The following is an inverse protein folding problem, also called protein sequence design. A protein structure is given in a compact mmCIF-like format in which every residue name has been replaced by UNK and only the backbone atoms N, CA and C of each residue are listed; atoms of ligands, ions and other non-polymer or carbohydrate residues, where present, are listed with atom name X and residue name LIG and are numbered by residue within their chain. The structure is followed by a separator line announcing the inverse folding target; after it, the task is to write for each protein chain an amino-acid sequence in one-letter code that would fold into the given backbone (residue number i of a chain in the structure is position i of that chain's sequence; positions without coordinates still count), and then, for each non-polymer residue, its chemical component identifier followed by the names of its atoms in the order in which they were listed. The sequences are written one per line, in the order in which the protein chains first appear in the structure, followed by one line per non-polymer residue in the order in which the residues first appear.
data_IF_609487973632
#
_entry.id   IF_609487973632
#
_cell.length_a   1.000
_cell.length_b   1.000
_cell.length_c   1.000
_cell.angle_alpha   90.00
_cell.angle_beta   90.00
_cell.angle_gamma   90.00
#
_symmetry.space_group_name_H-M   'P 1'
#
loop_
_entity.id
_entity.type
_entity.pdbx_description
1 polymer ?
#
# COMPACT_ATOMS: atom_id res chain seq x y z
N UNK A 1 -22.52 20.15 0.43
CA UNK A 1 -22.92 19.82 -0.73
C UNK A 1 -22.37 18.00 -1.40
N UNK A 2 -22.57 17.02 -1.72
CA UNK A 2 -22.71 15.87 -2.30
C UNK A 2 -22.35 16.04 -2.97
N UNK A 3 -21.32 15.65 -3.27
CA UNK A 3 -20.40 15.72 -4.76
C UNK A 3 -20.75 14.88 -5.98
N UNK A 4 -20.83 15.31 -6.98
CA UNK A 4 -21.43 14.07 -7.57
C UNK A 4 -20.45 13.25 -8.47
N UNK A 5 -20.88 11.86 -8.25
CA UNK A 5 -20.76 10.57 -8.73
C UNK A 5 -19.75 10.48 -9.61
N UNK A 6 -20.20 11.37 -10.49
CA UNK A 6 -19.13 11.77 -11.37
C UNK A 6 -17.80 12.38 -11.43
N UNK A 7 -17.35 13.15 -10.31
CA UNK A 7 -16.25 13.66 -9.97
C UNK A 7 -15.81 12.42 -9.17
N UNK A 8 -16.13 11.79 -8.22
CA UNK A 8 -15.85 11.03 -7.40
C UNK A 8 -14.67 9.75 -7.94
N UNK A 9 -15.53 9.19 -9.33
CA UNK A 9 -15.16 8.15 -10.24
C UNK A 9 -14.14 8.73 -11.25
N UNK A 10 -14.13 10.32 -11.85
CA UNK A 10 -12.74 10.73 -12.16
C UNK A 10 -12.12 10.85 -11.42
N UNK A 11 -11.81 11.38 -10.27
CA UNK A 11 -10.81 11.61 -9.11
C UNK A 11 -10.66 9.98 -8.87
N UNK A 12 -10.92 8.62 -8.40
CA UNK A 12 -10.81 7.56 -8.89
C UNK A 12 -9.38 6.59 -9.65
N UNK A 13 -10.27 6.84 -11.03
CA UNK A 13 -9.60 7.29 -12.16
C UNK A 13 -8.08 7.43 -12.73
N UNK A 14 -7.92 8.55 -11.78
CA UNK A 14 -6.63 9.30 -11.66
C UNK A 14 -5.81 8.95 -10.89
N UNK A 15 -6.22 8.53 -9.33
CA UNK A 15 -6.05 8.06 -8.44
C UNK A 15 -4.90 6.54 -8.81
N UNK A 16 -6.31 5.54 -9.53
CA UNK A 16 -5.61 4.18 -10.36
C UNK A 16 -4.46 4.49 -11.19
N UNK A 17 -4.36 5.60 -12.22
CA UNK A 17 -3.23 5.46 -13.09
C UNK A 17 -2.03 6.39 -11.83
N UNK A 18 -2.34 6.91 -11.11
CA UNK A 18 -1.16 7.75 -9.97
C UNK A 18 -0.22 5.94 -9.26
N UNK A 19 -1.02 5.48 -9.00
CA UNK A 19 -1.09 4.11 -8.29
C UNK A 19 -0.41 3.34 -9.09
N UNK A 20 -0.61 2.92 -10.23
CA UNK A 20 0.25 1.98 -11.66
C UNK A 20 1.14 2.65 -11.64
N UNK A 21 1.47 3.96 -11.47
CA UNK A 21 2.97 4.20 -11.82
C UNK A 21 3.88 3.51 -10.78
N UNK A 22 5.12 2.70 -11.33
CA UNK A 22 5.43 1.70 -10.23
C UNK A 22 7.21 2.41 -10.13
N UNK A 23 7.81 3.04 -9.25
CA UNK A 23 9.13 3.46 -9.20
C UNK A 23 9.95 2.06 -9.06
N UNK A 24 9.84 1.18 -8.47
CA UNK A 24 10.65 -0.10 -8.27
C UNK A 24 11.09 -0.35 -10.08
N UNK A 25 9.79 -0.48 -10.97
CA UNK A 25 10.56 -0.78 -12.52
C UNK A 25 10.80 0.43 -12.98
N UNK A 26 11.12 1.60 -12.85
CA UNK A 26 11.40 2.75 -13.59
C UNK A 26 12.85 2.49 -12.79
N UNK A 27 13.46 2.92 -11.83
CA UNK A 27 14.02 2.43 -11.17
C UNK A 27 15.36 1.29 -11.39
N UNK A 28 14.77 0.45 -11.23
CA UNK A 28 15.31 -1.10 -12.22
C UNK A 28 15.87 -0.99 -13.78
N UNK A 29 14.96 -0.57 -14.22
CA UNK A 29 15.24 0.28 -16.14
C UNK A 29 16.48 0.81 -16.17
N UNK A 30 16.59 1.53 -15.26
CA UNK A 30 17.44 2.76 -15.55
C UNK A 30 18.97 2.46 -14.87
N UNK A 31 18.98 1.46 -14.15
CA UNK A 31 20.06 0.69 -13.47
C UNK A 31 20.45 -0.45 -14.08
N UNK A 32 19.94 -0.71 -14.84
CA UNK A 32 20.09 -2.10 -15.99
C UNK A 32 20.02 -3.12 -14.96
N UNK A 33 18.96 -3.60 -14.20
CA UNK A 33 18.74 -4.43 -13.32
C UNK A 33 17.88 -5.25 -13.15
N UNK A 34 17.45 -6.24 -13.11
CA UNK A 34 16.34 -7.06 -13.17
C UNK A 34 16.32 -7.84 -11.87
N UNK A 35 15.22 -7.37 -11.36
CA UNK A 35 14.54 -7.65 -10.41
C UNK A 35 13.97 -9.36 -10.05
N UNK A 36 13.74 -10.00 -10.39
CA UNK A 36 14.18 -11.45 -11.18
C UNK A 36 15.15 -12.57 -10.03
N UNK A 37 16.47 -11.28 -9.94
CA UNK A 37 17.24 -11.68 -8.97
C UNK A 37 17.08 -11.92 -7.78
N UNK A 38 15.91 -11.13 -7.40
CA UNK A 38 15.58 -11.30 -6.13
C UNK A 38 14.55 -11.96 -5.88
N UNK A 39 12.89 -11.50 -5.19
CA UNK A 39 11.81 -12.23 -5.15
C UNK A 39 11.29 -11.84 -6.66
N UNK A 40 11.05 -10.83 -7.58
CA UNK A 40 10.76 -11.03 -8.49
C UNK A 40 9.58 -9.88 -8.54
N UNK A 41 9.10 -9.70 -7.04
CA UNK A 41 8.23 -8.37 -6.81
C UNK A 41 8.58 -7.09 -7.23
N UNK A 42 7.70 -6.11 -8.19
CA UNK A 42 8.65 -5.18 -8.01
C UNK A 42 7.93 -3.84 -7.07
N UNK A 43 9.00 -4.15 -5.77
CA UNK A 43 8.52 -2.75 -4.62
C UNK A 43 10.12 -2.85 -4.12
N UNK A 44 9.67 -2.05 -2.97
CA UNK A 44 10.64 -1.79 -2.12
C UNK A 44 11.73 -2.85 -1.56
N UNK A 45 11.39 -3.57 -0.78
CA UNK A 45 12.00 -4.71 -0.20
C UNK A 45 12.92 -5.71 -1.61
N UNK A 46 12.56 -6.07 -2.69
CA UNK A 46 13.16 -6.27 -3.73
C UNK A 46 14.36 -5.21 -4.10
N UNK A 47 14.09 -4.05 -4.54
CA UNK A 47 14.74 -3.27 -5.13
C UNK A 47 16.13 -3.29 -3.88
N UNK A 48 15.88 -3.01 -2.73
CA UNK A 48 16.58 -3.21 -1.68
C UNK A 48 17.40 -4.34 -1.76
N UNK A 49 17.02 -5.75 -2.05
CA UNK A 49 17.71 -6.72 -2.16
C UNK A 49 18.65 -7.04 -3.53
N UNK A 50 18.30 -6.15 -4.63
CA UNK A 50 19.32 -6.07 -5.90
C UNK A 50 19.88 -5.06 -6.14
N UNK A 51 19.24 -3.80 -5.45
CA UNK A 51 20.26 -2.63 -5.99
C UNK A 51 20.91 -2.13 -4.88
N UNK A 52 20.74 -2.68 -3.75
CA UNK A 52 20.94 -2.03 -2.27
C UNK A 52 20.31 -1.24 -1.52
N UNK A 53 19.79 -1.38 0.11
CA UNK A 53 19.25 -0.65 0.86
C UNK A 53 18.99 1.16 -0.01
N UNK A 54 19.51 1.74 -0.42
CA UNK A 54 19.51 3.14 -0.68
C UNK A 54 18.23 3.39 -1.46
N UNK A 55 18.18 2.54 -2.73
CA UNK A 55 17.01 2.46 -3.61
C UNK A 55 15.83 1.86 -3.10
N UNK A 56 15.95 0.95 -2.78
CA UNK A 56 15.13 0.20 -1.18
C UNK A 56 13.96 1.36 -0.81
N UNK A 57 15.10 2.14 -0.14
CA UNK A 57 14.50 3.19 1.02
C UNK A 57 13.58 4.54 -0.58
N UNK A 58 14.07 4.68 -1.25
CA UNK A 58 13.93 5.55 -2.15
C UNK A 58 12.41 5.17 -3.02
N UNK A 59 12.07 3.80 -3.60
CA UNK A 59 10.99 3.33 -3.77
C UNK A 59 10.06 3.06 -2.68
N UNK A 60 10.60 2.73 -1.30
CA UNK A 60 9.45 2.93 -0.79
C UNK A 60 8.76 4.11 -0.53
N UNK A 61 9.50 5.30 -0.80
CA UNK A 61 9.03 7.08 -0.08
C UNK A 61 8.28 7.15 -0.95
N UNK A 62 8.57 6.36 -2.57
CA UNK A 62 7.48 6.99 -3.98
C UNK A 62 6.50 6.32 -3.57
N UNK A 63 6.38 5.05 -3.20
CA UNK A 63 5.58 4.33 -3.07
C UNK A 63 4.01 4.93 -2.17
N UNK A 64 4.76 5.40 -1.21
CA UNK A 64 3.94 6.01 0.00
C UNK A 64 3.56 7.90 -0.39
N UNK A 65 4.49 7.79 -1.17
CA UNK A 65 4.34 9.61 -1.80
C UNK A 65 2.91 9.45 -2.39
N UNK A 66 3.00 8.27 -3.54
CA UNK A 66 1.98 7.67 -4.45
C UNK A 66 0.65 7.80 -3.89
N UNK A 67 0.86 6.87 -3.09
CA UNK A 67 -0.47 6.91 -1.73
C UNK A 67 -1.14 7.82 -1.17
N UNK A 68 -0.11 8.60 -0.45
CA UNK A 68 -0.83 10.04 0.10
C UNK A 68 -1.24 11.12 -0.54
N UNK A 69 -0.43 11.44 -1.77
CA UNK A 69 -0.53 12.67 -2.40
C UNK A 69 -1.83 12.27 -3.16
N UNK A 70 -2.61 11.72 -3.76
CA UNK A 70 -3.51 11.78 -4.48
C UNK A 70 -4.84 11.62 -3.02
N UNK A 71 -4.70 10.23 -2.03
CA UNK A 71 -5.68 10.33 -1.39
C UNK A 71 -5.70 11.83 -0.18
N UNK A 72 -4.71 13.02 -0.25
CA UNK A 72 -4.88 13.85 0.71
C UNK A 72 -5.74 14.83 0.21
N UNK A 73 -5.31 14.98 -1.34
CA UNK A 73 -5.64 15.99 -1.78
C UNK A 73 -7.04 15.70 -2.39
N UNK A 74 -7.62 14.53 -2.45
CA UNK A 74 -8.58 14.26 -2.45
C UNK A 74 -9.87 14.72 -1.04
N UNK A 75 -9.29 14.49 0.20
CA UNK A 75 -9.63 14.68 1.61
C UNK A 75 -9.63 15.84 1.45
N UNK A 76 -8.56 16.85 1.21
CA UNK A 76 -8.53 18.61 1.03
C UNK A 76 -9.68 18.94 -0.13
N UNK A 77 -9.77 18.80 -1.04
CA UNK A 77 -10.50 19.60 -2.28
C UNK A 77 -12.37 18.94 -1.96
N UNK A 78 -12.51 17.63 -1.57
CA UNK A 78 -13.38 17.64 -1.50
C UNK A 78 -14.11 16.71 -0.19
N UNK A 79 -14.12 15.59 -0.06
CA UNK A 79 -14.74 14.81 1.15
C UNK A 79 -13.95 13.48 1.70
N UNK A 80 -14.34 13.28 2.68
CA UNK A 80 -13.37 11.97 3.35
C UNK A 80 -14.00 10.64 2.61
N UNK A 81 -15.42 10.67 1.91
CA UNK A 81 -15.80 9.26 1.15
C UNK A 81 -15.35 9.63 -0.16
N UNK A 82 -14.40 10.63 -0.94
CA UNK A 82 -14.02 10.67 -2.54
C UNK A 82 -12.44 9.99 -1.49
N UNK A 83 -11.71 10.97 -0.68
CA UNK A 83 -10.54 10.28 -0.46
C UNK A 83 -10.16 8.85 0.18
N UNK A 84 -11.54 7.84 0.24
CA UNK A 84 -11.35 6.86 0.73
C UNK A 84 -11.35 6.14 -0.51
N UNK A 85 -12.31 6.39 -1.68
CA UNK A 85 -12.15 6.28 -2.94
C UNK A 85 -10.99 5.95 -3.71
N UNK A 86 -10.48 7.60 -3.75
CA UNK A 86 -9.11 7.59 -4.34
C UNK A 86 -8.03 6.69 -3.53
N UNK A 87 -7.96 6.87 -2.70
CA UNK A 87 -6.99 5.85 -1.89
C UNK A 87 -6.73 4.64 -1.96
N UNK A 88 -8.17 3.86 -2.06
CA UNK A 88 -8.35 2.57 -2.51
C UNK A 88 -8.14 2.25 -3.75
N UNK A 89 -8.41 3.19 -5.10
CA UNK A 89 -8.19 3.29 -6.22
C UNK A 89 -6.91 3.13 -6.42
N UNK A 90 -6.03 4.09 -5.97
CA UNK A 90 -4.68 4.39 -5.96
C UNK A 90 -4.05 3.00 -5.33
N UNK A 91 -4.17 2.03 -4.46
CA UNK A 91 -3.58 0.97 -3.77
C UNK A 91 -3.82 0.12 -4.72
N UNK A 92 -4.99 -0.11 -5.54
CA UNK A 92 -5.30 -1.06 -7.00
C UNK A 92 -4.62 -1.10 -8.02
N UNK A 93 -4.53 0.48 -8.19
CA UNK A 93 -3.46 0.95 -9.49
C UNK A 93 -2.28 0.12 -9.10
N UNK A 94 -1.35 0.27 -7.72
CA UNK A 94 -0.10 -0.32 -7.36
C UNK A 94 -0.15 -2.01 -7.78
N UNK A 95 -1.11 -2.37 -7.41
CA UNK A 95 -0.66 -3.67 -7.15
C UNK A 95 -1.51 -4.23 -8.79
N UNK A 96 -2.65 -3.99 -9.60
CA UNK A 96 -3.17 -3.82 -10.36
C UNK A 96 -2.63 -3.25 -11.74
N UNK A 97 -1.39 -3.02 -11.62
CA UNK A 97 -0.87 -1.83 -12.60
C UNK A 97 -1.11 -2.78 -14.13
N UNK A 98 -1.60 -1.99 -15.12
CA UNK A 98 -1.71 -2.18 -16.42
C UNK A 98 -0.44 -1.86 -17.07
N UNK A 99 0.18 -0.99 -16.62
CA UNK A 99 1.69 -1.04 -17.41
C UNK A 99 2.66 -2.06 -16.61
N UNK A 100 2.15 -3.21 -15.95
CA UNK A 100 2.97 -4.17 -15.52
C UNK A 100 2.43 -5.96 -15.92
N UNK A 101 1.24 -5.51 -16.67
CA UNK A 101 0.36 -6.61 -17.09
C UNK A 101 -0.37 -6.86 -15.86
N UNK A 102 -0.94 -6.54 -14.54
CA UNK A 102 -1.66 -6.70 -13.27
C UNK A 102 -0.82 -7.76 -12.77
N UNK A 103 1.07 -7.49 -12.64
CA UNK A 103 2.17 -8.23 -11.78
C UNK A 103 2.68 -7.13 -10.89
N UNK A 104 2.20 -5.81 -10.24
CA UNK A 104 2.43 -4.91 -9.55
C UNK A 104 2.98 -5.44 -8.24
N UNK A 105 3.17 -4.65 -7.19
CA UNK A 105 3.70 -4.81 -5.86
C UNK A 105 2.39 -5.11 -4.85
N UNK A 106 3.01 -5.35 -3.73
CA UNK A 106 1.91 -6.02 -2.46
C UNK A 106 1.06 -4.85 -2.10
N UNK A 107 1.22 -3.38 -2.31
CA UNK A 107 0.50 -2.39 -2.03
C UNK A 107 0.94 -1.68 -0.44
N UNK A 108 1.92 -2.45 0.31
CA UNK A 108 2.22 -1.87 1.79
C UNK A 108 2.04 -0.47 2.10
N UNK A 109 3.80 -0.20 0.77
CA UNK A 109 3.78 1.03 1.04
C UNK A 109 2.58 2.32 0.61
N UNK A 110 2.18 2.50 -0.23
CA UNK A 110 1.13 2.82 -1.06
C UNK A 110 0.12 3.10 -0.13
N UNK A 111 -0.34 1.52 0.06
CA UNK A 111 -1.34 1.91 1.86
C UNK A 111 -0.99 2.37 2.80
N UNK A 112 -0.02 2.69 3.45
CA UNK A 112 0.79 3.35 4.60
C UNK A 112 0.48 4.98 3.97
N UNK A 113 0.54 5.32 2.98
CA UNK A 113 0.60 6.23 2.18
C UNK A 113 -0.66 6.80 2.35
N UNK A 114 -1.62 5.96 1.77
CA UNK A 114 -2.71 6.33 1.73
C UNK A 114 -4.16 6.80 3.44
N UNK A 115 -3.59 5.66 4.46
CA UNK A 115 -3.51 5.81 5.88
C UNK A 115 -3.26 7.39 6.11
N UNK A 116 -1.90 7.13 6.05
CA UNK A 116 -1.34 8.37 6.63
C UNK A 116 -1.98 9.82 6.45
N UNK A 117 -3.05 9.99 4.99
CA UNK A 117 -3.43 11.05 4.47
C UNK A 117 -5.00 11.20 5.30
N UNK A 118 -5.64 9.85 5.60
CA UNK A 118 -6.64 9.95 6.79
C UNK A 118 -6.76 9.84 8.02
N UNK A 119 -5.86 8.90 8.01
CA UNK A 119 -5.56 8.65 9.70
C UNK A 119 -4.39 8.72 9.83
N UNK A 120 -3.51 9.89 10.22
CA UNK A 120 -2.11 10.13 10.56
C UNK A 120 -1.66 9.44 11.60
N UNK A 121 -2.33 9.91 12.62
CA UNK A 121 -2.18 9.38 14.59
C UNK A 121 -2.22 7.80 14.24
N UNK A 122 -3.42 6.89 13.56
CA UNK A 122 -2.81 5.85 13.45
C UNK A 122 -1.86 5.18 12.59
N UNK A 123 -1.75 5.93 11.56
CA UNK A 123 -0.60 5.38 10.60
C UNK A 123 1.25 5.50 11.08
N UNK A 124 1.51 6.48 11.84
CA UNK A 124 2.24 6.51 12.36
C UNK A 124 2.86 5.07 13.98
N UNK A 125 1.09 5.39 14.40
CA UNK A 125 1.49 3.84 15.15
C UNK A 125 1.83 2.73 14.23
N UNK A 126 0.99 2.53 13.72
CA UNK A 126 1.10 1.01 12.60
C UNK A 126 2.67 0.88 12.12
N UNK A 127 3.25 2.23 11.48
CA UNK A 127 4.53 2.34 11.33
C UNK A 127 5.46 2.13 12.06
N UNK A 128 5.54 2.47 13.62
CA UNK A 128 6.16 1.56 14.70
C UNK A 128 6.28 0.29 15.53
N UNK A 129 4.75 0.09 15.15
CA UNK A 129 4.71 -1.53 15.64
C UNK A 129 5.18 -2.20 13.97
N UNK A 130 5.36 -1.89 12.98
CA UNK A 130 5.66 -2.34 11.54
C UNK A 130 7.13 -2.43 11.61
N UNK A 131 8.16 -1.72 12.31
CA UNK A 131 9.40 -1.29 12.44
C UNK A 131 10.10 -1.95 13.70
N UNK A 132 9.58 -2.18 14.67
CA UNK A 132 9.50 -3.02 15.92
C UNK A 132 9.40 -4.41 15.52
N UNK A 133 8.19 -5.11 14.90
CA UNK A 133 8.60 -6.20 14.45
C UNK A 133 9.46 -6.94 13.63
N UNK A 134 10.02 -5.21 12.49
CA UNK A 134 10.74 -5.78 11.84
C UNK A 134 12.29 -5.61 11.84
N UNK A 135 12.70 -4.85 13.36
CA UNK A 135 13.76 -5.04 13.80
C UNK A 135 14.04 -6.48 14.51
N UNK A 136 12.80 -7.10 15.30
CA UNK A 136 12.84 -8.44 16.24
C UNK A 136 12.76 -9.22 15.29
N UNK A 137 11.86 -9.34 13.96
CA UNK A 137 12.16 -10.28 13.23
C UNK A 137 12.64 -10.90 11.90
N UNK A 138 13.09 -9.63 11.66
CA UNK A 138 14.30 -9.50 10.25
C UNK A 138 12.94 -10.56 8.79
N UNK A 139 11.79 -10.04 9.43
CA UNK A 139 11.12 -10.91 8.18
C UNK A 139 9.72 -9.21 7.78
N UNK A 140 10.20 -8.86 6.60
CA UNK A 140 9.13 -7.84 6.10
C UNK A 140 7.94 -8.23 5.98
N UNK A 141 7.77 -9.39 5.46
CA UNK A 141 6.55 -9.56 5.05
C UNK A 141 5.63 -10.39 6.44
N UNK A 142 5.99 -10.63 7.17
CA UNK A 142 5.20 -11.05 8.87
C UNK A 142 5.18 -9.78 9.06
N UNK A 143 5.80 -8.93 8.97
CA UNK A 143 5.81 -6.89 9.92
C UNK A 143 4.51 -6.34 9.27
N UNK A 144 4.01 -6.34 7.68
CA UNK A 144 3.69 -5.92 6.75
C UNK A 144 2.50 -6.59 7.08
N UNK A 145 1.70 -7.79 7.58
CA UNK A 145 0.54 -9.04 7.51
C UNK A 145 0.11 -8.63 8.92
N UNK A 146 0.93 -7.93 10.14
CA UNK A 146 0.69 -8.13 11.26
C UNK A 146 0.07 -6.73 11.28
N UNK A 147 0.88 -5.33 10.44
CA UNK A 147 -0.09 -3.95 10.18
C UNK A 147 -1.08 -4.15 9.49
N UNK A 148 -1.38 -4.95 8.38
CA UNK A 148 -2.56 -5.39 7.88
C UNK A 148 -3.70 -5.66 8.86
N UNK A 149 -3.34 -6.66 9.61
CA UNK A 149 -4.33 -7.31 10.97
C UNK A 149 -4.84 -6.36 11.61
N UNK A 150 -3.77 -5.33 12.00
CA UNK A 150 -4.09 -3.62 12.73
C UNK A 150 -4.83 -3.09 11.77
N UNK A 151 -4.76 -2.74 11.02
CA UNK A 151 -5.45 -2.02 10.29
C UNK A 151 -7.19 -2.69 9.82
N UNK A 152 -6.58 -4.26 10.46
CA UNK A 152 -8.34 -4.29 9.56
C UNK A 152 -8.80 -4.37 11.65
N UNK A 153 -8.28 -4.49 12.42
CA UNK A 153 -8.98 -4.02 13.55
C UNK A 153 -9.48 -2.62 13.77
N UNK A 154 -8.72 -1.57 13.81
CA UNK A 154 -9.00 -0.45 13.56
C UNK A 154 -9.70 -0.22 12.71
N UNK A 155 -9.69 -0.27 11.64
CA UNK A 155 -11.08 -0.25 10.86
C UNK A 155 -12.68 -0.91 11.32
N UNK A 156 -12.25 -2.47 12.31
CA UNK A 156 -13.57 -2.55 12.84
C UNK A 156 -14.37 -2.53 14.19
N UNK A 157 -13.39 -1.97 14.42
CA UNK A 157 -13.35 -1.70 16.50
C UNK A 157 -13.13 -0.02 16.58
N UNK A 158 -12.33 0.64 15.86
CA UNK A 158 -12.35 1.94 16.25
C UNK A 158 -13.69 3.09 16.10
N UNK A 159 -13.72 4.19 17.02
CA UNK A 159 -14.84 5.07 16.34
C UNK A 159 -14.23 6.00 15.50
N UNK A 160 -14.53 5.33 13.54
CA UNK A 160 -13.77 6.49 12.63
C UNK A 160 -14.92 7.49 12.63
N UNK A 161 -14.77 8.74 11.83
CA UNK A 161 -15.22 9.91 11.79
C UNK A 161 -15.90 8.84 10.35
N UNK A 162 -17.27 10.36 10.31
CA UNK A 162 -17.73 10.34 9.30
C UNK A 162 -17.38 10.26 7.38
N UNK A 163 -17.99 9.15 6.54
CA UNK A 163 -18.93 8.68 6.77
C UNK A 163 -18.50 7.04 7.77
N UNK A 164 -18.41 6.66 8.35
CA UNK A 164 -17.82 5.22 9.35
C UNK A 164 -17.77 4.45 8.72
N UNK A 165 -19.13 3.93 7.91
CA UNK A 165 -19.31 2.68 7.18
C UNK A 165 -18.33 2.70 5.97
N UNK A 166 -18.36 3.62 5.19
CA UNK A 166 -17.37 3.80 3.96
C UNK A 166 -15.67 3.05 4.70
N UNK A 167 -15.15 4.16 5.94
CA UNK A 167 -14.06 4.12 6.07
C UNK A 167 -13.65 2.44 6.91
N UNK A 168 -14.71 2.11 7.31
CA UNK A 168 -14.38 0.48 7.30
C UNK A 168 -14.56 -0.59 6.68
N UNK A 169 -15.10 -0.13 5.44
CA UNK A 169 -14.71 -1.13 4.16
C UNK A 169 -14.08 -0.68 3.65
N UNK A 170 -13.82 0.66 3.59
CA UNK A 170 -11.88 0.56 2.84
C UNK A 170 -11.08 0.39 3.46
N UNK A 171 -10.89 0.35 4.95
CA UNK A 171 -9.57 -0.45 6.00
C UNK A 171 -9.61 -1.62 5.80
N UNK A 172 -10.80 -2.33 5.37
CA UNK A 172 -10.80 -3.50 5.52
C UNK A 172 -10.38 -4.24 4.29
N UNK A 173 -10.73 -2.97 3.30
CA UNK A 173 -10.63 -4.22 1.79
C UNK A 173 -9.19 -3.91 1.14
N UNK A 174 -8.10 -2.51 2.37
CA UNK A 174 -6.92 -2.56 1.75
C UNK A 174 -6.44 -3.78 2.55
N UNK A 175 -6.64 -3.91 3.92
CA UNK A 175 -6.20 -5.48 4.87
C UNK A 175 -6.01 -6.42 4.10
N UNK A 176 -7.43 -6.83 3.38
CA UNK A 176 -7.68 -7.53 2.86
C UNK A 176 -6.53 -8.16 1.62
N UNK A 177 -6.51 -6.66 0.51
CA UNK A 177 -5.89 -6.87 -0.58
C UNK A 177 -4.43 -7.14 -0.03
N UNK A 178 -3.47 -6.48 0.65
CA UNK A 178 -2.20 -6.49 1.25
C UNK A 178 -1.89 -7.84 1.52
N UNK A 179 -3.28 -8.69 2.55
CA UNK A 179 -2.81 -9.83 3.21
C UNK A 179 -3.04 -11.02 2.07
N UNK A 180 -4.36 -10.77 0.73
CA UNK A 180 -4.32 -11.71 -0.37
C UNK A 180 -3.15 -11.43 -1.64
N UNK A 181 -1.87 -10.53 -1.36
CA UNK A 181 -0.80 -10.28 -2.62
C UNK A 181 -0.10 -10.90 -1.27
N UNK A 182 0.31 -11.21 0.09
CA UNK A 182 1.50 -11.90 0.43
C UNK A 182 0.63 -13.56 0.24
N UNK A 183 0.36 -14.15 -0.38
CA UNK A 183 -0.14 -15.38 0.00
C UNK A 183 1.00 -16.10 -0.66
N UNK A 184 1.57 -15.83 -1.25
CA UNK A 184 3.18 -16.69 -1.28
C UNK A 184 4.40 -16.57 -0.46
N UNK A 185 4.37 -15.83 0.51
CA UNK A 185 4.77 -15.52 1.60
C UNK A 185 4.79 -16.18 2.58
N UNK A 186 2.92 -16.03 2.75
CA UNK A 186 2.01 -17.13 4.18
C UNK A 186 2.82 -18.56 3.80
N UNK A 187 2.79 -19.17 2.20
CA UNK A 187 2.92 -20.47 1.76
C UNK A 187 3.98 -20.57 1.98
N UNK A 188 5.36 -20.07 1.62
CA UNK A 188 6.62 -20.41 2.10
C UNK A 188 7.29 -20.22 3.80
N UNK A 189 6.32 -19.19 4.51
CA UNK A 189 6.94 -19.65 5.74
C UNK A 189 5.96 -20.79 6.12
N UNK A 190 4.61 -21.28 5.99
CA UNK A 190 4.26 -22.51 6.56
C UNK A 190 5.07 -23.96 6.19
N UNK A 191 5.59 -23.49 4.70
CA UNK A 191 6.36 -24.98 4.50
C UNK A 191 7.98 -24.72 5.12
N UNK A 192 8.37 -23.64 5.47
CA UNK A 192 9.39 -23.72 6.48
C UNK A 192 9.32 -24.41 8.06
N UNK A 193 8.42 -24.73 8.41
CA UNK A 193 7.68 -24.61 9.84
C UNK A 193 7.37 -26.44 9.62
N UNK A 194 7.46 -27.07 8.52
CA UNK A 194 6.68 -28.37 8.08
C UNK A 194 7.84 -29.14 7.72
N UNK A 195 8.92 -28.81 7.48
CA UNK A 195 10.13 -29.15 7.11
C UNK A 195 11.21 -28.96 8.55
#
# INVERSE_FOLDING_TARGET
MSESWIVVGMAAVLGFFVGSINPATIIARTRHADLRQGSGNPGATNVGRVLGLRWGVVVGLLDVLKGFVPTFLALLLFDRLTAYVVGLATVLGHVLSPFLRGRGGKGVATSLGAILAVFPWFALGMLVVFGLLLWRTRWVAGSSLAAAGLLALYAGLAPLPDPVAAGRVWGICIALLVTIRHHGNIRAWAQRRLN
#
